data_IF_920682136511
#
_entry.id   IF_920682136511
#
_cell.length_a   1.000
_cell.length_b   1.000
_cell.length_c   1.000
_cell.angle_alpha   90.00
_cell.angle_beta   90.00
_cell.angle_gamma   90.00
#
_symmetry.space_group_name_H-M   'P 1'
#
loop_
_entity.id
_entity.type
_entity.pdbx_description
1 polymer ?
#
# COMPACT_ATOMS: atom_id res chain seq x y z
N UNK A 1 -26.12 -13.13 8.46
CA UNK A 1 -25.49 -14.22 7.45
C UNK A 1 -25.18 -14.86 7.45
N UNK A 2 -25.92 -15.91 6.02
CA UNK A 2 -25.81 -17.48 6.19
C UNK A 2 -24.66 -18.21 6.12
N UNK A 3 -24.09 -19.04 7.07
CA UNK A 3 -23.58 -20.30 6.98
C UNK A 3 -21.83 -20.02 5.53
N UNK A 4 -22.85 -20.25 4.54
CA UNK A 4 -21.94 -20.51 3.35
C UNK A 4 -21.33 -18.94 3.03
N UNK A 5 -21.81 -18.09 3.09
CA UNK A 5 -21.54 -16.25 3.06
C UNK A 5 -20.51 -16.26 4.20
N UNK A 6 -21.04 -16.52 5.25
CA UNK A 6 -19.18 -16.26 6.47
C UNK A 6 -18.38 -17.39 5.88
N UNK A 7 -18.69 -18.82 5.15
CA UNK A 7 -17.21 -19.50 4.89
C UNK A 7 -16.54 -18.48 3.27
N UNK A 8 -17.89 -18.12 3.03
CA UNK A 8 -17.03 -17.22 1.64
C UNK A 8 -16.04 -16.40 1.84
N UNK A 9 -16.90 -14.96 2.82
CA UNK A 9 -15.77 -13.92 3.10
C UNK A 9 -14.62 -14.62 4.32
N UNK A 10 -14.52 -15.43 4.94
CA UNK A 10 -13.72 -16.29 5.74
C UNK A 10 -12.47 -16.36 5.00
N UNK A 11 -12.66 -17.07 3.12
CA UNK A 11 -11.90 -17.36 2.32
C UNK A 11 -10.46 -15.72 1.99
N UNK A 12 -11.42 -14.65 2.38
CA UNK A 12 -10.91 -13.24 1.64
C UNK A 12 -9.90 -12.81 2.55
N UNK A 13 -9.99 -13.36 3.90
CA UNK A 13 -8.96 -12.90 4.73
C UNK A 13 -8.31 -13.89 5.42
N UNK A 14 -7.94 -15.09 4.12
CA UNK A 14 -6.83 -16.15 4.00
C UNK A 14 -5.88 -16.27 2.98
N UNK A 15 -4.77 -16.22 3.31
CA UNK A 15 -3.55 -16.39 2.33
C UNK A 15 -4.10 -17.05 1.06
N UNK A 16 -3.48 -16.56 -0.05
CA UNK A 16 -3.51 -17.95 -1.34
C UNK A 16 -2.50 -19.19 -0.82
N UNK A 17 -2.67 -20.00 -0.85
CA UNK A 17 -1.67 -21.17 -0.20
C UNK A 17 -1.99 -22.27 -1.37
N UNK A 18 -0.71 -23.01 -2.14
CA UNK A 18 -1.01 -24.38 -2.37
C UNK A 18 0.21 -25.24 -2.03
N UNK A 19 1.31 -24.37 -2.08
CA UNK A 19 2.25 -25.59 -1.09
C UNK A 19 3.60 -24.47 -0.53
N UNK A 20 3.55 -23.27 -0.65
CA UNK A 20 4.00 -21.80 -0.70
C UNK A 20 2.87 -21.02 -0.49
N UNK A 21 3.44 -19.95 0.11
CA UNK A 21 2.39 -18.79 -0.08
C UNK A 21 2.77 -18.17 -1.18
N UNK A 22 1.17 -17.74 -2.21
CA UNK A 22 1.10 -17.35 -3.32
C UNK A 22 1.08 -15.91 -3.49
N UNK A 23 -0.12 -15.46 -2.99
CA UNK A 23 -0.15 -14.39 -2.19
C UNK A 23 -1.05 -13.48 -1.08
N UNK A 24 -0.79 -12.64 -0.76
CA UNK A 24 -1.28 -12.31 0.81
C UNK A 24 -2.85 -12.00 1.00
N UNK A 25 -3.83 -12.18 2.05
CA UNK A 25 -5.31 -11.87 2.04
C UNK A 25 -5.67 -10.69 1.84
N UNK A 26 -6.44 -10.17 1.96
CA UNK A 26 -7.30 -8.78 2.41
C UNK A 26 -6.67 -8.51 3.66
N UNK A 27 -6.57 -7.48 4.28
CA UNK A 27 -6.94 -6.89 5.31
C UNK A 27 -8.24 -6.71 6.14
N UNK A 28 -8.69 -6.49 7.13
CA UNK A 28 -9.55 -5.63 8.00
C UNK A 28 -9.80 -4.57 7.56
N UNK A 29 -10.71 -4.21 7.31
CA UNK A 29 -10.96 -2.80 7.11
C UNK A 29 -10.83 -2.07 5.64
N UNK A 30 -10.47 -2.95 4.53
CA UNK A 30 -10.75 -2.92 3.28
C UNK A 30 -12.19 -3.14 2.39
N UNK A 31 -13.05 -3.50 3.23
CA UNK A 31 -14.67 -3.91 2.99
C UNK A 31 -15.26 -3.00 2.10
N UNK A 32 -15.10 -1.42 2.45
CA UNK A 32 -15.59 -0.51 1.69
C UNK A 32 -15.46 -0.32 0.30
N UNK A 33 -14.09 -0.66 -0.21
CA UNK A 33 -13.83 -0.31 -1.18
C UNK A 33 -13.96 -2.08 -2.17
N UNK A 34 -14.55 -2.99 -1.85
CA UNK A 34 -14.58 -4.60 -2.50
C UNK A 34 -15.38 -4.28 -3.35
N UNK A 35 -16.45 -3.37 -3.52
CA UNK A 35 -17.48 -3.35 -4.70
C UNK A 35 -17.31 -2.10 -5.85
N UNK A 36 -16.12 -1.35 -5.50
CA UNK A 36 -15.62 -0.52 -6.58
C UNK A 36 -14.81 -0.99 -7.27
N UNK A 37 -13.85 -2.05 -6.39
CA UNK A 37 -12.74 -2.88 -6.95
C UNK A 37 -12.93 -4.05 -7.64
N UNK A 38 -12.32 -5.02 -7.67
CA UNK A 38 -12.70 -6.42 -8.02
C UNK A 38 -13.18 -7.55 -7.39
N UNK A 39 -13.94 -6.67 -6.08
CA UNK A 39 -14.87 -8.29 -5.43
C UNK A 39 -15.82 -7.91 -5.64
N UNK A 40 -16.96 -8.83 -5.96
CA UNK A 40 -18.21 -9.04 -5.36
C UNK A 40 -19.16 -7.60 -6.81
N UNK A 41 -18.52 -7.76 -7.57
CA UNK A 41 -19.19 -6.51 -8.49
C UNK A 41 -19.67 -7.66 -9.39
N UNK A 42 -19.70 -9.09 -10.11
CA UNK A 42 -20.00 -10.17 -10.81
C UNK A 42 -19.25 -10.19 -12.14
N UNK A 43 -19.31 -11.73 -12.76
CA UNK A 43 -19.10 -11.99 -13.57
C UNK A 43 -18.42 -11.40 -15.04
N UNK A 44 -19.20 -10.37 -15.51
CA UNK A 44 -18.90 -9.67 -16.62
C UNK A 44 -17.90 -8.03 -16.64
N UNK A 45 -18.11 -7.69 -15.25
CA UNK A 45 -16.62 -6.80 -15.11
C UNK A 45 -15.61 -7.46 -14.61
N UNK A 46 -15.40 -8.54 -14.30
CA UNK A 46 -14.10 -8.68 -13.96
C UNK A 46 -13.69 -9.19 -15.20
N UNK A 47 -14.34 -9.78 -16.13
CA UNK A 47 -14.34 -9.99 -18.02
C UNK A 47 -13.17 -9.10 -18.56
N UNK A 48 -14.20 -8.22 -18.64
CA UNK A 48 -13.43 -7.09 -19.44
C UNK A 48 -11.99 -6.30 -19.04
N UNK A 49 -11.53 -6.48 -17.37
CA UNK A 49 -10.90 -5.53 -17.02
C UNK A 49 -9.69 -6.42 -16.60
N UNK A 50 -9.84 -7.92 -16.08
CA UNK A 50 -8.36 -8.36 -15.67
C UNK A 50 -7.85 -9.16 -16.93
N UNK A 51 -8.26 -9.82 -17.89
CA UNK A 51 -7.42 -11.18 -18.67
C UNK A 51 -6.69 -10.60 -19.81
N UNK A 52 -6.24 -9.12 -20.24
CA UNK A 52 -5.46 -8.84 -21.05
C UNK A 52 -4.21 -9.79 -20.96
N UNK A 53 -3.92 -9.71 -19.42
CA UNK A 53 -2.48 -10.02 -18.82
C UNK A 53 -2.38 -11.63 -19.73
N UNK A 54 -3.60 -12.60 -19.11
CA UNK A 54 -3.97 -13.98 -19.78
C UNK A 54 -3.57 -13.90 -21.15
N UNK A 55 -4.51 -13.02 -21.88
CA UNK A 55 -5.04 -13.20 -23.37
C UNK A 55 -3.85 -13.01 -23.92
N UNK A 56 -3.03 -12.03 -23.63
CA UNK A 56 -1.94 -11.22 -25.04
C UNK A 56 -0.49 -11.59 -24.43
N UNK A 57 -0.63 -11.13 -22.62
CA UNK A 57 1.42 -11.05 -22.85
C UNK A 57 1.03 -12.94 -22.32
N UNK A 58 0.57 -13.96 -21.52
CA UNK A 58 0.94 -14.86 -21.69
C UNK A 58 0.17 -15.97 -23.01
N UNK A 59 -0.25 -15.20 -24.00
CA UNK A 59 -0.66 -15.89 -24.96
C UNK A 59 -1.98 -16.89 -25.04
N UNK A 60 -2.45 -16.97 -24.03
CA UNK A 60 -3.66 -18.18 -23.71
C UNK A 60 -5.09 -17.66 -25.09
N UNK A 61 -5.02 -16.57 -25.55
CA UNK A 61 -5.63 -16.06 -26.16
C UNK A 61 -7.31 -15.85 -26.24
N UNK A 62 -8.07 -15.47 -26.98
CA UNK A 62 -9.64 -14.98 -26.85
C UNK A 62 -10.36 -16.07 -26.14
N UNK A 63 -10.19 -17.03 -26.34
CA UNK A 63 -10.68 -18.41 -25.84
C UNK A 63 -10.60 -18.93 -24.06
N UNK A 64 -9.83 -18.12 -23.97
CA UNK A 64 -9.47 -18.15 -21.96
C UNK A 64 -10.31 -17.36 -21.49
N UNK A 65 -11.40 -17.65 -20.11
CA UNK A 65 -12.01 -17.49 -19.68
C UNK A 65 -11.85 -17.31 -18.40
N UNK A 66 -12.29 -16.64 -16.96
CA UNK A 66 -12.23 -16.93 -15.79
C UNK A 66 -12.44 -18.44 -15.39
N UNK A 67 -13.42 -19.17 -15.85
CA UNK A 67 -13.76 -20.75 -15.55
C UNK A 67 -12.57 -21.54 -15.84
N UNK A 68 -11.60 -21.16 -16.53
CA UNK A 68 -10.32 -21.72 -16.52
C UNK A 68 -8.99 -21.57 -15.80
N UNK A 69 -9.61 -20.27 -15.03
CA UNK A 69 -8.31 -19.86 -13.72
C UNK A 69 -8.22 -20.84 -12.94
N UNK A 70 -7.14 -21.76 -12.74
CA UNK A 70 -6.75 -22.54 -11.80
C UNK A 70 -5.28 -22.04 -11.23
N UNK A 71 -4.77 -22.99 -10.31
CA UNK A 71 -3.48 -22.88 -10.35
C UNK A 71 -2.52 -23.28 -11.03
N UNK A 72 -2.86 -24.08 -12.25
CA UNK A 72 -1.82 -24.52 -13.29
C UNK A 72 -1.49 -23.11 -13.91
N UNK A 73 -2.88 -21.78 -13.99
CA UNK A 73 -2.64 -20.73 -14.73
C UNK A 73 -1.39 -19.64 -13.74
N UNK A 74 -1.93 -19.90 -12.73
CA UNK A 74 -0.62 -18.86 -12.05
C UNK A 74 0.35 -19.51 -11.96
N UNK A 75 1.05 -21.04 -12.07
CA UNK A 75 2.12 -21.53 -12.34
C UNK A 75 2.31 -21.41 -13.83
N UNK A 76 1.80 -20.81 -14.37
CA UNK A 76 2.34 -20.56 -15.87
C UNK A 76 2.69 -19.25 -16.13
N UNK A 77 1.69 -18.03 -15.23
CA UNK A 77 2.20 -17.12 -15.41
C UNK A 77 3.25 -16.99 -14.67
N UNK A 78 3.44 -17.65 -13.42
CA UNK A 78 4.98 -17.33 -12.72
C UNK A 78 6.06 -18.19 -13.74
N UNK A 79 6.04 -19.07 -14.02
CA UNK A 79 7.15 -19.88 -15.50
C UNK A 79 7.63 -18.46 -16.33
N UNK A 80 6.64 -18.05 -16.95
CA UNK A 80 6.69 -17.40 -18.28
C UNK A 80 7.15 -15.88 -17.65
N UNK A 81 6.56 -15.71 -16.70
CA UNK A 81 7.01 -14.00 -16.22
C UNK A 81 6.90 -13.14 -17.39
N UNK A 82 6.29 -12.96 -18.06
CA UNK A 82 6.06 -12.36 -19.62
C UNK A 82 6.71 -10.72 -18.74
N UNK A 83 8.09 -10.19 -19.69
CA UNK A 83 8.57 -9.02 -19.43
C UNK A 83 9.56 -8.83 -18.04
N UNK A 84 9.88 -9.47 -17.33
CA UNK A 84 10.11 -10.04 -15.93
C UNK A 84 9.22 -9.09 -14.57
N UNK A 85 7.76 -8.99 -15.16
CA UNK A 85 7.00 -8.49 -14.35
C UNK A 85 6.74 -8.44 -12.59
N UNK A 86 7.00 -9.95 -12.29
CA UNK A 86 7.21 -10.53 -10.83
C UNK A 86 7.63 -9.57 -9.83
N UNK A 87 8.47 -8.75 -10.35
CA UNK A 87 9.45 -7.90 -9.56
C UNK A 87 10.12 -8.52 -7.90
N UNK A 88 10.25 -9.91 -8.13
CA UNK A 88 10.86 -10.85 -7.12
C UNK A 88 12.67 -10.49 -6.40
N UNK A 89 12.96 -9.69 -7.65
CA UNK A 89 14.21 -9.15 -7.31
C UNK A 89 14.58 -8.73 -5.71
N UNK A 90 14.72 -8.99 -4.69
CA UNK A 90 14.32 -8.73 -3.70
C UNK A 90 15.94 -7.97 -2.70
N UNK A 91 17.05 -8.38 -3.82
CA UNK A 91 18.11 -8.06 -3.49
C UNK A 91 18.29 -6.77 -4.15
N UNK A 92 18.49 -5.60 -3.17
CA UNK A 92 18.55 -3.97 -3.77
C UNK A 92 19.82 -3.29 -3.33
N UNK A 93 20.29 -4.50 -2.94
CA UNK A 93 21.63 -3.71 -2.16
C UNK A 93 22.50 -2.54 -3.28
N UNK A 94 22.60 -3.48 -4.85
CA UNK A 94 23.61 -2.07 -5.39
C UNK A 94 22.48 -1.01 -5.60
N UNK A 95 21.28 -0.76 -5.33
CA UNK A 95 20.78 0.74 -5.66
C UNK A 95 20.98 1.61 -3.91
N UNK A 96 21.47 0.74 -3.11
CA UNK A 96 21.83 1.30 -1.58
C UNK A 96 23.32 1.47 -1.75
N UNK A 97 23.97 0.77 -2.39
CA UNK A 97 25.59 1.33 -2.74
C UNK A 97 25.77 2.33 -3.91
N UNK A 98 24.60 3.08 -4.47
CA UNK A 98 24.63 3.81 -5.52
C UNK A 98 24.33 5.45 -4.79
N UNK A 99 23.77 5.15 -3.47
CA UNK A 99 23.20 6.12 -2.54
C UNK A 99 21.82 6.36 -2.53
N UNK A 100 20.83 5.39 -3.28
CA UNK A 100 19.95 5.11 -4.08
C UNK A 100 18.75 5.23 -2.68
N UNK A 101 17.47 5.85 -2.36
CA UNK A 101 16.70 6.38 -1.23
C UNK A 101 15.45 5.71 -1.44
N UNK A 102 14.41 4.90 -1.03
CA UNK A 102 13.44 4.40 -1.19
C UNK A 102 12.46 4.28 -0.14
N UNK A 103 11.25 5.32 -0.36
CA UNK A 103 10.14 5.62 0.06
C UNK A 103 8.95 4.72 -0.61
N UNK A 104 8.55 4.09 0.34
CA UNK A 104 7.13 2.41 -0.10
C UNK A 104 6.31 3.22 0.95
N UNK A 105 4.64 3.34 0.31
CA UNK A 105 3.88 3.66 1.29
C UNK A 105 2.51 2.67 0.77
N UNK A 106 1.32 2.05 1.48
CA UNK A 106 0.48 1.17 1.13
C UNK A 106 -0.88 1.63 2.19
N UNK A 107 -1.96 1.67 1.43
CA UNK A 107 -3.11 1.58 2.33
C UNK A 107 -3.66 0.51 2.86
N UNK A 108 -3.54 0.32 4.39
CA UNK A 108 -4.19 -0.65 5.34
C UNK A 108 -5.17 -0.94 4.39
N UNK A 109 -6.06 -0.13 4.40
CA UNK A 109 -7.69 -0.50 3.59
C UNK A 109 -7.78 -0.82 2.36
N UNK A 110 -6.41 -0.92 1.60
CA UNK A 110 -6.60 -1.72 -0.27
C UNK A 110 -7.48 -2.90 -0.08
N UNK A 111 -7.95 -3.11 -1.15
CA UNK A 111 -8.76 -4.13 -1.74
C UNK A 111 -8.20 -4.32 -2.92
N UNK A 112 -7.67 -3.59 -3.81
CA UNK A 112 -7.41 -3.91 -5.26
C UNK A 112 -5.67 -4.86 -4.64
N UNK A 113 -4.45 -4.39 -4.17
CA UNK A 113 -3.37 -4.97 -3.92
C UNK A 113 -3.34 -5.41 -2.58
N UNK A 114 -3.81 -6.69 -2.23
CA UNK A 114 -2.96 -6.74 -0.51
C UNK A 114 -1.96 -5.78 0.41
N UNK A 115 -2.39 -5.08 1.13
CA UNK A 115 -1.09 -4.47 2.17
C UNK A 115 -0.23 -5.50 2.46
N UNK A 116 -0.29 -7.31 2.66
CA UNK A 116 0.13 -8.09 2.92
C UNK A 116 2.08 -8.16 1.81
N UNK A 117 1.49 -7.99 0.84
CA UNK A 117 2.49 -7.80 -0.46
C UNK A 117 3.46 -7.08 -0.29
N UNK A 118 3.05 -5.81 0.40
CA UNK A 118 4.35 -4.74 0.48
C UNK A 118 5.04 -5.05 1.72
N UNK A 119 4.88 -5.24 3.18
CA UNK A 119 5.14 -6.33 4.17
C UNK A 119 6.32 -6.95 3.60
N UNK A 120 5.63 -8.17 2.68
CA UNK A 120 6.40 -9.33 2.53
C UNK A 120 7.90 -8.96 1.52
N UNK A 121 7.31 -7.77 0.65
CA UNK A 121 8.81 -7.28 -0.06
C UNK A 121 9.59 -6.86 0.97
N UNK A 122 9.15 -6.08 1.76
CA UNK A 122 10.19 -5.46 2.71
C UNK A 122 10.48 -6.50 3.44
N UNK A 123 10.22 -7.37 3.91
CA UNK A 123 11.06 -8.52 4.38
C UNK A 123 12.03 -9.19 3.96
N UNK A 124 11.73 -9.34 2.83
CA UNK A 124 12.16 -10.16 1.75
C UNK A 124 13.77 -9.26 1.33
N UNK A 125 13.13 -8.06 1.13
CA UNK A 125 14.81 -7.26 0.54
C UNK A 125 15.45 -6.82 1.90
N UNK A 126 14.72 -6.94 3.42
CA UNK A 126 15.75 -6.73 4.50
C UNK A 126 16.43 -8.21 4.38
N UNK A 127 15.46 -9.26 4.23
CA UNK A 127 16.48 -10.39 4.84
C UNK A 127 18.19 -10.44 2.97
N UNK A 128 17.16 -10.00 1.94
CA UNK A 128 17.83 -10.12 1.09
C UNK A 128 19.49 -9.32 1.04
N UNK A 129 19.20 -7.95 1.42
CA UNK A 129 20.25 -6.79 1.46
C UNK A 129 21.38 -7.18 2.59
N UNK A 130 20.58 -7.56 3.96
CA UNK A 130 21.46 -7.95 4.97
C UNK A 130 22.48 -9.34 4.69
N UNK A 131 22.23 -10.31 3.99
CA UNK A 131 23.07 -11.34 3.72
C UNK A 131 23.84 -10.71 2.07
N UNK A 132 24.01 -9.71 1.67
CA UNK A 132 25.11 -8.98 1.22
C UNK A 132 25.83 -7.75 1.67
N UNK A 133 25.90 -7.36 2.86
CA UNK A 133 26.28 -6.55 3.71
C UNK A 133 26.12 -5.21 4.57
N UNK A 134 24.64 -4.94 3.75
CA UNK A 134 24.15 -3.62 4.01
C UNK A 134 23.45 -3.87 5.83
N UNK A 135 23.81 -3.19 7.18
CA UNK A 135 23.88 -3.80 7.96
C UNK A 135 21.70 -3.37 8.77
N UNK A 136 21.57 -2.02 8.33
CA UNK A 136 20.13 -1.62 8.42
C UNK A 136 19.91 -1.31 6.90
N UNK A 137 18.41 -1.79 6.85
CA UNK A 137 17.49 -1.62 5.58
C UNK A 137 17.27 -0.18 5.64
N UNK A 138 16.49 0.31 6.59
CA UNK A 138 15.88 1.62 7.41
C UNK A 138 16.75 2.65 7.10
N UNK A 139 18.49 2.77 6.81
CA UNK A 139 19.21 3.64 6.17
C UNK A 139 18.81 3.87 4.59
N UNK A 140 18.15 3.24 3.90
CA UNK A 140 17.63 3.64 2.34
C UNK A 140 16.38 2.84 2.06
N UNK A 141 15.70 2.09 2.75
CA UNK A 141 14.49 1.98 2.60
C UNK A 141 13.53 1.88 3.36
N UNK A 142 12.67 2.61 3.71
CA UNK A 142 11.57 2.77 4.26
C UNK A 142 9.80 2.45 4.40
N UNK A 143 9.42 2.14 4.33
CA UNK A 143 7.86 1.54 4.38
C UNK A 143 7.07 1.64 5.34
N UNK A 144 5.95 2.67 4.91
CA UNK A 144 4.39 3.67 5.32
C UNK A 144 3.46 2.92 5.12
N UNK A 145 2.95 2.60 6.25
CA UNK A 145 1.68 1.67 6.11
C UNK A 145 0.50 2.51 6.30
N UNK A 146 -0.02 3.05 5.93
CA UNK A 146 -1.35 3.85 6.14
C UNK A 146 -2.92 3.54 6.30
N UNK A 147 -3.20 3.96 7.77
CA UNK A 147 -4.49 3.26 8.14
C UNK A 147 -5.23 3.70 7.40
N UNK A 148 -6.46 2.93 7.11
CA UNK A 148 -7.63 3.52 6.42
C UNK A 148 -7.34 4.28 5.02
N UNK A 149 -6.28 3.82 4.50
CA UNK A 149 -6.01 4.49 3.27
C UNK A 149 -6.69 3.54 2.41
N UNK A 150 -7.31 3.64 1.38
CA UNK A 150 -7.67 2.52 0.48
C UNK A 150 -6.96 2.52 -0.94
N UNK A 151 -6.88 2.30 -1.90
CA UNK A 151 -5.82 2.06 -3.12
C UNK A 151 -5.43 3.33 -3.67
N UNK A 152 -4.36 3.79 -3.39
CA UNK A 152 -3.65 4.85 -3.40
C UNK A 152 -3.77 6.23 -2.73
N UNK A 153 -5.43 6.29 -3.07
CA UNK A 153 -5.88 7.38 -2.11
C UNK A 153 -7.23 7.20 -1.45
N UNK A 154 -7.64 8.13 -0.98
CA UNK A 154 -8.70 8.38 -0.22
C UNK A 154 -8.85 7.48 1.54
N UNK A 155 -10.23 7.24 2.04
CA UNK A 155 -10.47 6.36 3.00
C UNK A 155 -12.07 5.83 3.11
N UNK A 156 -12.29 5.04 3.94
CA UNK A 156 -13.58 4.58 4.02
C UNK A 156 -14.46 5.70 4.15
N UNK A 157 -15.71 6.13 4.01
CA UNK A 157 -16.40 7.14 3.96
C UNK A 157 -16.99 7.81 6.04
N UNK A 158 -16.87 6.40 6.63
CA UNK A 158 -17.49 6.47 8.22
C UNK A 158 -16.15 6.29 8.67
N UNK A 159 -15.07 6.22 8.02
CA UNK A 159 -13.46 6.20 9.35
C UNK A 159 -12.96 8.00 9.08
N UNK A 160 -13.06 8.44 8.36
CA UNK A 160 -12.42 9.41 8.41
C UNK A 160 -10.95 9.38 8.31
N UNK A 161 -10.02 8.44 7.89
CA UNK A 161 -8.53 8.10 8.56
C UNK A 161 -7.83 9.06 7.50
N UNK A 162 -6.65 9.91 8.37
CA UNK A 162 -5.64 10.53 7.66
C UNK A 162 -5.13 9.66 6.30
N UNK A 163 -5.14 10.42 5.31
CA UNK A 163 -4.34 9.45 4.30
C UNK A 163 -3.71 10.31 3.75
N UNK A 164 -3.88 11.63 3.54
CA UNK A 164 -3.41 12.27 2.24
C UNK A 164 -1.85 12.77 2.92
N UNK A 165 -0.81 11.95 2.30
CA UNK A 165 0.39 12.53 2.61
C UNK A 165 1.42 13.19 0.95
N UNK A 166 0.06 13.95 -0.08
CA UNK A 166 1.04 14.24 -1.21
C UNK A 166 2.11 13.48 -2.06
N UNK A 167 0.77 11.56 -2.09
CA UNK A 167 1.45 11.03 -2.43
C UNK A 167 1.15 10.98 -3.93
N UNK A 168 2.02 10.17 -4.92
CA UNK A 168 1.28 9.86 -6.40
C UNK A 168 0.16 9.82 -6.52
N UNK A 169 -0.63 10.53 -7.73
CA UNK A 169 -2.09 10.55 -7.43
C UNK A 169 -2.80 11.38 -6.75
N UNK A 170 -2.71 11.24 -5.18
CA UNK A 170 -3.73 11.75 -4.63
C UNK A 170 -3.87 13.33 -4.61
N UNK A 171 -2.90 14.11 -5.20
CA UNK A 171 -3.53 15.76 -5.25
C UNK A 171 -4.90 15.93 -6.33
N UNK A 172 -4.49 14.63 -7.39
CA UNK A 172 -5.99 14.89 -7.78
C UNK A 172 -7.40 14.72 -7.73
N UNK A 173 -7.49 13.94 -6.38
CA UNK A 173 -8.91 14.08 -5.49
C UNK A 173 -9.20 15.04 -5.14
N UNK A 174 -8.21 16.36 -4.68
CA UNK A 174 -8.81 17.51 -4.00
C UNK A 174 -8.85 18.56 -5.62
N UNK A 175 -7.96 19.14 -6.27
CA UNK A 175 -8.15 19.81 -7.52
C UNK A 175 -6.90 19.20 -8.67
N UNK A 176 -6.92 20.23 -9.06
CA UNK A 176 -6.20 20.02 -10.59
C UNK A 176 -4.81 21.00 -10.46
N UNK A 177 -4.63 22.02 -9.28
CA UNK A 177 -3.62 22.89 -8.68
C UNK A 177 -3.16 22.52 -7.25
N UNK A 178 -3.06 21.63 -7.14
CA UNK A 178 -3.05 21.25 -5.64
C UNK A 178 -1.39 20.02 -5.66
N UNK A 179 -0.23 20.22 -5.04
CA UNK A 179 0.85 19.75 -5.60
C UNK A 179 1.87 19.25 -4.38
N UNK A 180 1.03 19.66 -2.98
CA UNK A 180 1.36 19.06 -1.61
C UNK A 180 0.51 19.27 -0.81
N UNK A 181 0.60 18.56 0.26
CA UNK A 181 -0.23 18.97 1.40
C UNK A 181 -1.06 20.31 1.77
N UNK A 182 -2.11 20.55 1.80
CA UNK A 182 -2.86 22.19 1.37
C UNK A 182 -1.99 22.38 3.40
N UNK A 183 -1.67 23.51 3.50
CA UNK A 183 -1.18 24.26 4.47
C UNK A 183 -0.20 23.91 5.19
N UNK A 184 0.57 22.82 4.72
CA UNK A 184 1.84 21.86 4.87
C UNK A 184 2.80 21.50 3.93
N UNK A 185 3.74 22.87 3.34
CA UNK A 185 4.17 22.50 2.55
C UNK A 185 5.99 22.19 2.98
N UNK A 186 5.67 21.18 3.38
CA UNK A 186 7.14 20.60 4.03
C UNK A 186 7.15 19.03 4.08
N UNK A 187 8.41 18.79 4.21
CA UNK A 187 8.72 17.40 4.80
C UNK A 187 8.38 16.64 5.84
N UNK A 188 7.55 17.18 6.14
CA UNK A 188 6.85 16.40 7.63
C UNK A 188 5.61 15.48 7.23
N UNK A 189 5.05 16.61 6.27
CA UNK A 189 3.50 16.02 5.57
C UNK A 189 3.94 15.38 4.12
N UNK A 190 4.16 16.48 3.46
CA UNK A 190 4.56 15.82 1.86
C UNK A 190 5.50 14.70 1.64
N UNK A 191 5.42 13.68 1.06
CA UNK A 191 6.40 12.34 1.11
C UNK A 191 7.64 12.68 -0.30
N UNK A 192 6.82 13.43 -1.00
CA UNK A 192 7.81 13.74 -2.08
C UNK A 192 8.99 15.12 -1.51
N UNK A 193 8.64 15.93 -1.26
CA UNK A 193 9.57 16.44 -0.30
C UNK A 193 10.35 16.17 0.93
N UNK A 194 9.61 15.21 1.67
CA UNK A 194 10.36 13.85 2.49
C UNK A 194 11.61 13.43 1.51
N UNK A 195 11.49 12.84 1.02
CA UNK A 195 12.12 12.26 -0.43
C UNK A 195 13.00 12.76 -0.79
N UNK A 196 13.05 13.78 -1.22
CA UNK A 196 13.70 15.41 -1.46
C UNK A 196 14.74 15.21 -0.30
N UNK A 197 14.38 16.20 0.90
CA UNK A 197 15.26 15.98 2.28
C UNK A 197 16.12 14.96 2.46
N UNK A 198 15.84 13.46 1.99
CA UNK A 198 16.47 11.91 2.14
C UNK A 198 17.46 11.96 1.69
N UNK A 199 17.50 12.44 0.10
CA UNK A 199 18.36 12.18 -0.74
C UNK A 199 19.19 13.48 -1.02
N UNK A 200 18.69 14.64 -0.83
CA UNK A 200 19.63 15.67 -0.79
C UNK A 200 20.10 16.10 0.33
N UNK A 201 19.86 16.13 1.43
CA UNK A 201 19.94 16.41 2.82
C UNK A 201 20.53 15.37 3.93
N UNK A 202 20.39 14.34 3.52
CA UNK A 202 20.77 13.00 4.34
C UNK A 202 19.44 12.85 5.81
N UNK A 203 18.33 13.60 5.48
CA UNK A 203 17.03 13.28 6.28
C UNK A 203 16.15 12.55 6.15
N UNK A 204 16.37 11.49 6.74
CA UNK A 204 15.34 10.07 6.47
C UNK A 204 14.10 10.47 7.18
N UNK A 205 13.09 10.53 6.74
CA UNK A 205 11.80 10.38 7.54
C UNK A 205 11.12 9.11 8.30
N UNK A 206 11.57 9.92 9.35
CA UNK A 206 10.79 8.76 11.06
C UNK A 206 9.21 8.47 10.46
N UNK A 207 8.45 9.49 10.37
CA UNK A 207 7.70 9.40 10.17
C UNK A 207 6.77 10.49 8.83
N UNK A 208 5.77 10.36 8.22
CA UNK A 208 4.82 10.97 7.47
C UNK A 208 3.67 11.44 8.24
N UNK A 209 2.95 12.64 8.35
CA UNK A 209 1.97 13.40 9.15
C UNK A 209 1.08 13.07 7.95
N UNK A 210 0.00 11.87 8.01
CA UNK A 210 -0.83 12.15 7.31
C UNK A 210 -2.41 12.73 7.08
N UNK A 211 -3.00 13.37 6.63
CA UNK A 211 -4.19 14.61 6.60
C UNK A 211 -5.54 13.88 6.22
N UNK A 212 -6.15 14.66 7.06
CA UNK A 212 -7.37 14.33 6.26
C UNK A 212 -8.53 15.75 6.67
N UNK A 213 -9.19 16.30 5.89
CA UNK A 213 -10.19 17.64 5.79
C UNK A 213 -11.27 17.10 6.14
N UNK A 214 -12.44 18.06 6.49
CA UNK A 214 -13.85 18.31 6.77
C UNK A 214 -14.43 18.02 5.36
N UNK A 215 -13.43 18.62 4.43
CA UNK A 215 -14.07 18.36 2.61
C UNK A 215 -13.10 18.27 2.35
N UNK A 216 -12.59 16.94 1.32
CA UNK A 216 -11.16 16.63 0.83
C UNK A 216 -11.15 17.81 -0.44
N UNK A 217 -12.46 17.95 -0.72
CA UNK A 217 -12.56 18.54 -2.73
C UNK A 217 -11.91 20.02 -2.54
N UNK A 218 -12.16 20.69 -0.79
CA UNK A 218 -12.01 21.97 -1.09
C UNK A 218 -9.98 22.05 0.06
N UNK A 219 -10.04 20.63 0.81
CA UNK A 219 -9.07 21.05 1.74
C UNK A 219 -8.51 22.23 2.59
N UNK A 220 -9.74 22.87 2.90
CA UNK A 220 -9.40 23.98 3.55
C UNK A 220 -9.34 24.13 5.52
N UNK A 221 -10.20 22.81 5.59
CA UNK A 221 -10.54 22.59 6.93
C UNK A 221 -9.59 21.68 7.82
N UNK A 222 -8.86 21.26 8.52
CA UNK A 222 -7.94 20.15 8.60
C UNK A 222 -9.26 19.06 9.74
N UNK A 223 -9.57 17.86 9.23
CA UNK A 223 -10.63 17.40 10.15
C UNK A 223 -9.53 16.28 11.20
N UNK A 224 -8.01 16.30 10.57
CA UNK A 224 -7.48 14.96 11.34
C UNK A 224 -6.05 14.92 11.00
N UNK A 225 -4.90 15.05 11.51
CA UNK A 225 -3.76 14.02 11.30
C UNK A 225 -3.24 13.32 12.78
N UNK A 226 -2.38 12.23 11.53
CA UNK A 226 -1.80 11.15 12.56
C UNK A 226 -0.16 11.26 11.72
N UNK A 227 0.48 11.12 12.30
CA UNK A 227 2.12 10.52 11.89
C UNK A 227 1.87 8.87 11.58
N UNK A 228 2.57 8.96 11.00
CA UNK A 228 2.71 7.40 9.99
C UNK A 228 3.80 6.95 10.14
N UNK A 229 3.74 6.37 10.63
CA UNK A 229 5.66 5.69 11.10
C UNK A 229 5.91 4.71 10.37
N UNK A 230 7.35 4.94 10.23
CA UNK A 230 7.91 3.54 9.26
C UNK A 230 7.64 2.05 10.18
N UNK A 231 7.63 1.41 9.10
CA UNK A 231 7.35 -0.13 9.32
C UNK A 231 8.71 -0.88 10.42
N UNK A 232 8.91 -1.72 10.91
CA UNK A 232 7.72 -1.96 12.02
C UNK A 232 7.07 -1.09 13.38
N UNK A 233 7.36 -0.06 13.32
CA UNK A 233 6.49 1.19 14.20
C UNK A 233 5.33 1.73 13.64
N UNK A 234 4.19 1.62 14.87
CA UNK A 234 3.26 1.97 14.78
C UNK A 234 2.81 3.68 15.49
N UNK A 235 2.17 4.20 15.06
CA UNK A 235 1.59 5.52 16.01
C UNK A 235 0.66 5.04 17.10
N UNK A 236 1.37 5.37 17.78
CA UNK A 236 0.46 5.29 19.27
C UNK A 236 0.33 6.61 19.86
N UNK A 237 -1.55 7.23 20.48
CA UNK A 237 -1.89 8.13 21.30
C UNK A 237 -1.02 8.06 22.60
N UNK A 238 -0.85 9.15 22.65
CA UNK A 238 0.29 9.64 24.04
C UNK A 238 -0.90 9.63 25.50
N UNK A 239 -2.38 9.25 25.02
CA UNK A 239 -3.14 9.51 26.05
C UNK A 239 -3.47 11.07 26.67
N UNK A 240 -2.70 12.46 25.85
CA UNK A 240 -2.62 13.53 26.32
C UNK A 240 -2.83 14.35 25.33
N UNK A 241 -3.67 15.42 25.23
CA UNK A 241 -3.59 16.21 24.27
C UNK A 241 -5.12 15.59 23.52
N UNK A 242 -5.26 16.60 22.33
CA UNK A 242 -6.33 15.78 21.14
C UNK A 242 -6.12 15.21 20.08
N UNK A 243 -6.34 14.08 20.05
CA UNK A 243 -6.16 13.11 19.55
C UNK A 243 -6.37 13.14 17.65
N UNK A 244 -6.96 14.22 17.68
CA UNK A 244 -7.05 14.49 16.34
C UNK A 244 -5.57 15.61 15.64
N UNK A 245 -4.91 16.18 16.63
CA UNK A 245 -3.49 16.29 16.20
C UNK A 245 -2.28 15.31 16.28
N UNK A 246 -1.81 15.33 15.53
CA UNK A 246 -0.48 14.53 15.04
C UNK A 246 0.36 14.90 16.15
N UNK A 247 1.03 15.76 17.03
CA UNK A 247 2.13 16.01 17.94
C UNK A 247 1.45 14.92 19.31
N UNK A 248 0.38 14.74 19.16
CA UNK A 248 -0.20 13.58 20.66
C UNK A 248 -0.04 12.56 20.49
N UNK A 249 0.73 11.99 19.44
CA UNK A 249 1.02 10.79 19.03
C UNK A 249 2.72 10.55 18.99
N UNK A 250 3.34 9.45 18.97
CA UNK A 250 4.54 8.54 19.10
C UNK A 250 4.54 7.85 18.44
N UNK A 251 6.01 7.35 17.66
CA UNK A 251 5.94 5.93 17.24
C UNK A 251 6.57 4.92 17.79
N UNK A 252 6.24 3.73 17.99
CA UNK A 252 6.56 3.05 18.90
C UNK A 252 5.91 1.41 18.21
N UNK A 253 7.12 0.64 18.32
CA UNK A 253 7.22 -0.64 18.46
C UNK A 253 5.81 -1.25 19.16
N UNK A 254 4.89 -1.66 18.76
CA UNK A 254 3.70 -1.91 19.56
C UNK A 254 3.56 -3.45 20.23
N UNK A 255 4.51 -4.66 19.65
CA UNK A 255 4.65 -5.93 19.90
C UNK A 255 6.37 -6.67 19.40
#
# INVERSE_FOLDING_TARGET
MTIARISYAARMYLDCLRSAALYSHLFYGSESSWLEGNIGIGEESTISQQYWFLRDLMGLGDSFVWKDLDFSTVELADHLNPGNATAGQYDISEFEKRGGKFIHYHGLSDSYVSPGASTFYYDQAKSAVQANGVDDVDDFYRLFLIPGMEHCYNTPTDMNAPWYIAGTDQASTINTSTWSVPEYRDAKHDVVLAMMAWVENGTAPDSIVATVWKNTTNAQEVLRQRPICHYPYQAKYTGKGDPDEAENWECKLLY
#
